data_IF_726392853356
#
_entry.id   IF_726392853356
#
_cell.length_a   1.000
_cell.length_b   1.000
_cell.length_c   1.000
_cell.angle_alpha   90.00
_cell.angle_beta   90.00
_cell.angle_gamma   90.00
#
_symmetry.space_group_name_H-M   'P 1'
#
loop_
_entity.id
_entity.type
_entity.pdbx_description
1 polymer ?
#
# COMPACT_ATOMS: atom_id res chain seq x y z
N UNK A 1 -27.55 -13.31 -13.14
CA UNK A 1 -25.88 -13.43 -13.15
C UNK A 1 -25.91 -12.89 -12.03
N UNK A 2 -25.02 -13.56 -10.71
CA UNK A 2 -25.28 -14.14 -9.44
C UNK A 2 -24.46 -12.45 -8.66
N UNK A 3 -25.20 -11.60 -7.87
CA UNK A 3 -24.77 -10.34 -7.99
C UNK A 3 -23.82 -10.53 -6.93
N UNK A 4 -22.53 -10.33 -6.73
CA UNK A 4 -21.35 -10.13 -5.71
C UNK A 4 -22.12 -9.40 -4.66
N UNK A 5 -22.23 -10.34 -3.69
CA UNK A 5 -22.82 -10.14 -1.83
C UNK A 5 -21.48 -8.94 -1.46
N UNK A 6 -20.61 -8.29 -1.39
CA UNK A 6 -19.72 -7.49 -0.83
C UNK A 6 -19.97 -7.32 0.74
N UNK A 7 -21.17 -7.45 1.35
CA UNK A 7 -21.10 -7.56 2.33
C UNK A 7 -20.91 -9.39 3.16
N UNK A 8 -21.12 -9.97 2.32
CA UNK A 8 -20.56 -11.66 3.11
C UNK A 8 -19.28 -11.90 2.37
N UNK A 9 -18.82 -10.97 1.43
CA UNK A 9 -17.43 -11.07 1.05
C UNK A 9 -16.52 -10.25 2.33
N UNK A 10 -16.82 -9.22 2.74
CA UNK A 10 -16.55 -8.50 3.96
C UNK A 10 -16.80 -9.30 5.19
N UNK A 11 -17.85 -10.23 5.31
CA UNK A 11 -18.15 -10.91 6.31
C UNK A 11 -16.63 -12.03 6.87
N UNK A 12 -16.46 -12.69 5.28
CA UNK A 12 -15.38 -13.99 5.44
C UNK A 12 -14.13 -13.38 5.59
N UNK A 13 -13.91 -12.02 5.47
CA UNK A 13 -12.75 -11.72 5.47
C UNK A 13 -12.61 -11.32 6.90
N UNK A 14 -13.88 -10.11 7.24
CA UNK A 14 -13.33 -10.42 9.02
C UNK A 14 -13.60 -11.11 10.10
N UNK A 15 -14.25 -12.08 9.55
CA UNK A 15 -14.98 -13.22 10.56
C UNK A 15 -13.77 -14.61 10.50
N UNK A 16 -13.59 -15.15 9.08
CA UNK A 16 -12.92 -16.16 8.92
C UNK A 16 -11.77 -15.78 8.83
N UNK A 17 -11.08 -15.02 8.16
CA UNK A 17 -9.46 -14.57 7.64
C UNK A 17 -8.82 -13.74 8.95
N UNK A 18 -9.41 -12.67 8.99
CA UNK A 18 -8.82 -12.03 9.99
C UNK A 18 -8.78 -12.46 11.36
N UNK A 19 -9.67 -13.37 11.90
CA UNK A 19 -9.73 -14.04 13.36
C UNK A 19 -8.35 -14.80 13.36
N UNK A 20 -8.06 -15.54 12.34
CA UNK A 20 -7.05 -16.29 12.39
C UNK A 20 -5.62 -15.71 12.90
N UNK A 21 -5.30 -14.82 12.51
CA UNK A 21 -4.67 -13.98 12.88
C UNK A 21 -4.63 -13.55 14.31
N UNK A 22 -3.45 -13.60 15.31
CA UNK A 22 -3.60 -13.08 16.59
C UNK A 22 -3.37 -11.81 16.47
N UNK A 23 -4.48 -10.38 17.41
CA UNK A 23 -4.40 -9.10 17.24
C UNK A 23 -3.18 -8.39 17.39
N UNK A 24 -2.32 -8.76 18.23
CA UNK A 24 -0.95 -7.81 18.29
C UNK A 24 -0.71 -7.85 16.44
N UNK A 25 -0.58 -8.99 15.63
CA UNK A 25 0.09 -9.03 14.29
C UNK A 25 -0.83 -8.66 13.39
N UNK A 26 -2.06 -8.58 13.55
CA UNK A 26 -3.27 -7.92 12.16
C UNK A 26 -2.57 -6.44 11.66
N UNK A 27 -2.62 -5.89 12.63
CA UNK A 27 -2.09 -4.43 12.12
C UNK A 27 -0.93 -4.47 11.16
N UNK A 28 0.11 -4.96 11.85
CA UNK A 28 1.64 -5.49 10.75
C UNK A 28 1.13 -5.95 9.14
N UNK A 29 0.74 -7.36 9.34
CA UNK A 29 -0.02 -8.23 8.58
C UNK A 29 -0.58 -7.52 7.45
N UNK A 30 -1.56 -6.45 7.47
CA UNK A 30 -2.61 -6.10 6.46
C UNK A 30 -1.60 -4.83 6.14
N UNK A 31 -0.75 -4.19 6.73
CA UNK A 31 0.40 -3.63 6.22
C UNK A 31 1.19 -4.26 4.98
N UNK A 32 1.46 -5.65 5.18
CA UNK A 32 2.21 -5.79 4.02
C UNK A 32 1.45 -6.25 3.25
N UNK A 33 0.38 -7.18 3.43
CA UNK A 33 -0.02 -7.41 2.38
C UNK A 33 -1.06 -5.83 1.72
N UNK A 34 -0.97 -5.06 2.23
CA UNK A 34 -1.54 -3.88 1.17
C UNK A 34 -0.29 -3.26 0.38
N UNK A 35 0.56 -2.98 1.06
CA UNK A 35 1.85 -3.37 -0.05
C UNK A 35 1.94 -4.15 -0.96
N UNK A 36 2.11 -5.26 -0.52
CA UNK A 36 1.95 -6.22 -2.09
C UNK A 36 0.77 -6.54 -2.96
N UNK A 37 -0.62 -5.94 -2.02
CA UNK A 37 -1.39 -5.63 -3.12
C UNK A 37 -1.20 -4.61 -3.59
N UNK A 38 -0.55 -3.40 -3.42
CA UNK A 38 -0.71 -2.31 -4.21
C UNK A 38 0.52 -2.56 -5.39
N UNK A 39 1.65 -3.70 -4.78
CA UNK A 39 2.14 -3.37 -6.49
C UNK A 39 1.55 -4.35 -7.49
N UNK A 40 0.93 -5.64 -7.10
CA UNK A 40 0.17 -6.56 -7.92
C UNK A 40 -1.04 -5.42 -8.66
N UNK A 41 -1.19 -4.81 -7.99
CA UNK A 41 -2.35 -3.71 -8.69
C UNK A 41 -1.73 -3.07 -9.97
N UNK A 42 -0.02 -2.52 -9.35
CA UNK A 42 0.27 -1.51 -10.68
C UNK A 42 0.99 -2.33 -11.88
N UNK A 43 1.19 -3.88 -11.63
CA UNK A 43 1.84 -4.61 -12.57
C UNK A 43 0.27 -4.91 -13.28
N UNK A 44 -0.65 -5.41 -12.65
CA UNK A 44 -2.27 -5.57 -13.27
C UNK A 44 -2.74 -4.27 -13.76
N UNK A 45 -2.13 -3.24 -13.61
CA UNK A 45 -2.55 -1.51 -14.32
C UNK A 45 -1.59 -1.49 -15.46
N UNK A 46 -0.33 -1.73 -15.93
CA UNK A 46 0.01 -1.64 -16.82
C UNK A 46 -0.63 -2.97 -18.06
N UNK A 47 -0.47 -3.99 -17.74
CA UNK A 47 -0.51 -5.05 -18.02
C UNK A 47 -2.44 -4.81 -18.72
N UNK A 48 -3.12 -4.00 -18.29
CA UNK A 48 -4.40 -3.96 -18.07
C UNK A 48 -4.71 -2.75 -19.09
N UNK A 49 -3.90 -2.21 -18.84
CA UNK A 49 -3.19 -0.52 -19.99
C UNK A 49 -3.39 -1.08 -21.48
N UNK A 50 -2.23 -2.08 -21.73
CA UNK A 50 -1.57 -2.56 -22.71
C UNK A 50 -2.44 -3.29 -23.50
N UNK A 51 -3.72 -4.39 -22.54
CA UNK A 51 -4.74 -4.93 -23.40
C UNK A 51 -5.96 -3.89 -23.87
N UNK A 52 -6.22 -2.39 -23.25
CA UNK A 52 -7.10 -1.67 -23.74
C UNK A 52 -6.40 -0.76 -25.27
N UNK A 53 -5.52 -0.57 -24.84
CA UNK A 53 -4.45 0.58 -25.79
C UNK A 53 -3.66 0.03 -27.13
N UNK A 54 -3.81 -1.24 -26.79
CA UNK A 54 -2.25 -2.47 -27.72
C UNK A 54 -1.26 -2.09 -27.26
N UNK A 55 -0.82 -1.09 -26.43
CA UNK A 55 0.20 -0.26 -26.17
C UNK A 55 0.41 -0.12 -24.40
N UNK A 56 1.52 -0.86 -23.36
CA UNK A 56 1.32 -0.44 -22.37
C UNK A 56 1.62 0.91 -21.69
N UNK A 57 1.11 1.62 -20.63
CA UNK A 57 0.64 3.41 -20.28
C UNK A 57 2.25 3.16 -19.91
N UNK A 58 2.89 4.65 -21.16
CA UNK A 58 3.99 5.09 -20.79
C UNK A 58 3.98 5.74 -19.09
N UNK A 59 3.32 6.23 -18.88
CA UNK A 59 3.21 7.03 -17.70
C UNK A 59 3.69 5.97 -16.53
N UNK A 60 2.63 5.14 -16.80
CA UNK A 60 3.43 4.14 -15.77
C UNK A 60 4.68 3.32 -15.57
N UNK A 61 5.08 2.93 -16.75
CA UNK A 61 6.08 2.54 -16.78
C UNK A 61 7.03 3.35 -16.77
N UNK A 62 6.96 5.24 -16.69
CA UNK A 62 8.43 6.09 -16.42
C UNK A 62 8.34 5.99 -15.14
N UNK A 63 6.87 5.38 -14.32
CA UNK A 63 7.00 5.68 -12.84
C UNK A 63 7.79 4.34 -12.44
N UNK A 64 7.42 3.14 -13.08
CA UNK A 64 8.36 1.89 -12.70
C UNK A 64 9.87 1.91 -12.69
N UNK A 65 10.47 2.73 -13.92
CA UNK A 65 11.78 3.10 -14.54
C UNK A 65 12.16 4.34 -13.42
N UNK A 66 11.66 5.17 -12.76
CA UNK A 66 12.19 6.32 -11.57
C UNK A 66 12.17 5.41 -10.48
N UNK A 67 11.47 4.15 -10.01
CA UNK A 67 11.45 3.46 -8.79
C UNK A 67 12.98 2.66 -9.12
N UNK A 68 13.19 2.00 -10.53
CA UNK A 68 13.86 1.01 -10.74
C UNK A 68 15.60 1.73 -10.54
N UNK A 69 15.19 3.09 -11.13
CA UNK A 69 16.49 4.26 -10.72
C UNK A 69 17.19 4.47 -9.47
N UNK A 70 15.80 4.76 -8.56
CA UNK A 70 15.89 4.87 -6.84
C UNK A 70 16.84 4.09 -6.18
N UNK A 71 16.17 2.86 -6.84
CA UNK A 71 16.34 1.24 -6.10
C UNK A 71 18.14 1.27 -6.41
N UNK A 72 18.17 1.10 -7.93
CA UNK A 72 19.71 1.36 -8.09
C UNK A 72 20.92 1.92 -7.62
N UNK A 73 20.05 3.15 -7.52
CA UNK A 73 21.00 4.53 -6.90
C UNK A 73 21.47 3.91 -5.69
N UNK A 74 20.27 3.53 -4.75
CA UNK A 74 20.76 2.77 -3.15
C UNK A 74 21.27 1.68 -3.12
N UNK A 75 21.28 0.90 -4.54
CA UNK A 75 22.56 -0.51 -4.86
C UNK A 75 23.81 -0.23 -4.97
N UNK A 76 23.76 1.12 -5.77
CA UNK A 76 25.30 1.60 -5.83
C UNK A 76 26.09 2.71 -5.05
N UNK A 77 25.08 2.99 -3.79
CA UNK A 77 25.48 3.81 -2.51
C UNK A 77 26.34 2.62 -1.39
N UNK A 78 25.43 1.88 -1.00
CA UNK A 78 25.25 0.91 0.13
C UNK A 78 25.78 -0.86 -0.29
N UNK A 79 25.95 -1.34 -1.65
CA UNK A 79 26.17 -2.35 -2.39
C UNK A 79 24.49 -2.86 -2.39
N UNK A 80 24.33 -3.98 -3.26
CA UNK A 80 23.21 -4.94 -2.97
C UNK A 80 22.88 -5.74 -1.68
N UNK A 81 23.86 -6.34 -0.87
CA UNK A 81 23.56 -6.65 0.59
C UNK A 81 23.53 -5.49 1.11
N UNK A 82 24.26 -4.15 1.71
CA UNK A 82 23.88 -3.03 2.39
C UNK A 82 22.40 -2.41 2.28
N UNK A 83 22.10 -2.51 0.84
CA UNK A 83 20.86 -1.54 0.38
C UNK A 83 19.53 -2.56 0.87
N UNK A 84 19.56 -3.80 0.74
CA UNK A 84 18.65 -4.61 1.54
C UNK A 84 18.55 -4.87 3.11
N UNK A 85 19.93 -4.50 4.13
CA UNK A 85 20.37 -4.18 5.03
C UNK A 85 19.22 -2.77 5.80
N UNK A 86 19.82 -1.73 5.28
CA UNK A 86 19.10 -0.69 5.13
C UNK A 86 17.69 -0.57 5.14
N UNK A 87 16.91 -1.14 3.90
CA UNK A 87 15.36 -1.28 3.38
C UNK A 87 14.82 -1.77 4.56
N UNK A 88 15.54 -3.57 5.02
CA UNK A 88 14.73 -3.86 5.95
C UNK A 88 15.01 -3.68 7.72
N UNK A 89 16.15 -2.83 7.82
CA UNK A 89 15.79 -2.17 9.35
C UNK A 89 14.31 -0.49 8.91
N UNK A 90 14.60 0.02 8.49
CA UNK A 90 13.97 1.05 7.86
C UNK A 90 11.84 0.50 7.93
N UNK A 91 11.76 -0.47 7.25
CA UNK A 91 10.73 -1.46 7.35
C UNK A 91 10.55 -1.99 8.57
N UNK A 92 11.62 -2.02 9.25
CA UNK A 92 11.29 -2.44 10.62
C UNK A 92 10.52 -1.82 11.39
N UNK A 93 11.95 -0.36 11.47
CA UNK A 93 10.89 1.16 12.27
C UNK A 93 9.85 1.12 12.16
N UNK A 94 9.18 1.13 10.54
CA UNK A 94 8.30 1.82 9.79
C UNK A 94 7.05 0.92 10.73
N UNK A 95 7.16 -0.38 10.61
CA UNK A 95 6.17 -1.30 11.19
C UNK A 95 5.90 -1.01 12.67
N UNK A 96 7.21 -1.11 13.74
CA UNK A 96 7.24 -0.63 14.93
C UNK A 96 6.26 0.52 15.00
N UNK A 97 6.61 1.40 14.76
CA UNK A 97 5.77 2.87 14.74
C UNK A 97 3.85 2.70 14.13
N UNK A 98 4.11 2.04 13.26
CA UNK A 98 2.79 1.26 12.54
C UNK A 98 1.90 0.73 13.38
N UNK A 99 2.59 -0.13 14.61
CA UNK A 99 2.37 -1.28 15.56
C UNK A 99 1.52 -0.32 17.03
N UNK A 100 2.36 0.77 17.16
CA UNK A 100 2.26 1.40 18.64
C UNK A 100 0.37 2.13 18.58
N UNK A 101 -0.05 1.35 19.40
CA UNK A 101 -1.41 2.00 19.65
C UNK A 101 -1.63 3.28 20.25
N UNK A 102 -2.13 4.62 19.70
CA UNK A 102 -2.95 5.55 19.85
C UNK A 102 -3.33 5.51 21.24
N UNK A 103 -2.65 6.12 22.06
CA UNK A 103 -2.87 5.95 23.95
C UNK A 103 -4.43 6.63 24.00
N UNK A 104 -5.37 6.13 24.09
CA UNK A 104 -6.81 6.67 25.03
C UNK A 104 -6.14 7.21 26.41
N UNK A 105 -5.61 8.83 26.44
CA UNK A 105 -6.25 9.18 27.60
C UNK A 105 -7.49 9.69 27.98
N UNK A 106 -7.88 9.50 28.59
CA UNK A 106 -9.34 9.39 29.60
C UNK A 106 -9.67 10.83 29.18
N UNK A 107 -10.97 10.88 29.14
CA UNK A 107 -12.32 12.10 29.82
C UNK A 107 -11.47 13.64 29.55
N UNK A 108 -12.56 13.80 29.03
CA UNK A 108 -12.64 15.57 28.77
C UNK A 108 -11.76 16.24 28.28
N UNK A 109 -11.65 16.31 27.12
CA UNK A 109 -12.08 17.97 26.77
C UNK A 109 -12.17 17.74 25.07
N UNK A 110 -12.62 18.85 24.33
CA UNK A 110 -13.17 19.44 23.43
C UNK A 110 -11.60 20.12 22.95
N UNK A 111 -11.50 19.83 21.22
CA UNK A 111 -10.61 20.24 20.34
C UNK A 111 -8.93 20.79 20.16
N UNK A 112 -8.36 19.18 20.56
CA UNK A 112 -6.86 18.98 20.66
C UNK A 112 -6.58 17.77 19.59
N UNK A 113 -6.07 18.48 18.51
CA UNK A 113 -5.83 17.37 16.84
C UNK A 113 -4.78 15.97 17.28
N UNK A 114 -5.59 15.28 17.09
CA UNK A 114 -5.70 14.07 17.38
C UNK A 114 -4.39 13.90 16.36
N UNK A 115 -3.58 12.87 17.16
CA UNK A 115 -2.39 12.48 16.17
C UNK A 115 -2.76 11.67 15.53
N UNK A 116 -2.90 11.70 14.50
CA UNK A 116 -3.68 10.01 13.25
C UNK A 116 -2.48 9.70 13.41
N UNK A 117 -3.46 8.61 13.86
CA UNK A 117 -2.29 6.98 14.03
C UNK A 117 -1.39 7.17 12.49
N UNK A 118 -0.27 6.85 12.55
CA UNK A 118 0.64 6.67 10.71
C UNK A 118 -0.62 5.34 10.42
N UNK A 119 -1.07 4.37 11.23
CA UNK A 119 -2.19 3.71 10.18
C UNK A 119 -2.89 4.34 9.69
N UNK A 120 -3.53 5.14 9.75
CA UNK A 120 -4.78 5.78 8.90
C UNK A 120 -4.18 6.59 7.65
N UNK A 121 -2.52 7.12 8.19
CA UNK A 121 -2.22 7.70 7.13
C UNK A 121 -1.45 7.05 6.21
N UNK A 122 -1.05 6.00 6.65
CA UNK A 122 -0.11 4.87 5.72
C UNK A 122 -1.34 4.72 4.58
N UNK A 123 -2.69 4.47 5.22
CA UNK A 123 -3.83 3.61 4.72
C UNK A 123 -4.76 4.37 3.63
N UNK A 124 -4.42 5.58 3.68
CA UNK A 124 -5.06 6.96 3.00
C UNK A 124 -3.82 7.43 2.23
N UNK A 125 -2.78 7.03 2.03
CA UNK A 125 -1.58 7.17 1.20
C UNK A 125 -1.76 5.98 -0.03
N UNK A 126 -1.49 4.58 0.56
CA UNK A 126 -1.69 3.71 -0.11
C UNK A 126 -3.42 3.85 -0.98
N UNK A 127 -4.57 4.56 -0.44
CA UNK A 127 -5.60 4.22 -1.15
C UNK A 127 -5.43 5.04 -2.04
N UNK A 128 -4.88 6.14 -1.89
CA UNK A 128 -4.54 7.86 -2.88
C UNK A 128 -3.51 6.73 -4.21
N UNK A 129 -2.41 6.29 -3.69
CA UNK A 129 -2.03 5.55 -4.61
C UNK A 129 -2.88 4.53 -5.86
N UNK A 130 -3.89 3.43 -5.49
CA UNK A 130 -4.10 2.88 -5.95
C UNK A 130 -5.23 3.67 -7.34
N UNK A 131 -5.58 5.17 -7.08
CA UNK A 131 -6.40 5.89 -7.98
C UNK A 131 -5.44 6.58 -8.77
N UNK A 132 -4.53 7.16 -8.31
CA UNK A 132 -3.27 7.51 -9.68
C UNK A 132 -2.89 6.93 -10.43
N UNK A 133 -2.77 5.68 -9.40
CA UNK A 133 -2.14 4.42 -10.71
C UNK A 133 -3.45 4.31 -11.49
N UNK A 134 -4.87 4.20 -11.03
CA UNK A 134 -5.75 3.68 -12.16
C UNK A 134 -5.67 5.06 -13.43
N UNK A 135 -5.42 6.57 -12.86
CA UNK A 135 -5.64 7.79 -13.22
C UNK A 135 -4.29 7.78 -14.26
N UNK A 136 -3.10 7.39 -14.09
CA UNK A 136 -2.24 6.87 -15.05
C UNK A 136 -1.98 5.80 -16.17
N UNK A 137 -3.39 5.13 -15.79
CA UNK A 137 -3.01 3.48 -16.57
C UNK A 137 -3.47 4.21 -18.40
N UNK A 138 -4.99 4.83 -17.48
CA UNK A 138 -6.01 5.04 -18.83
C UNK A 138 -5.74 6.95 -18.52
N UNK A 139 -4.37 7.39 -18.39
CA UNK A 139 -4.58 8.76 -19.19
C UNK A 139 -4.20 8.80 -20.53
N UNK A 140 -3.71 7.94 -21.15
CA UNK A 140 -3.58 8.12 -22.86
C UNK A 140 -4.91 8.03 -23.34
N UNK A 141 -5.93 7.42 -22.70
CA UNK A 141 -6.98 7.89 -23.09
C UNK A 141 -8.21 9.09 -23.47
N UNK A 142 -7.40 10.15 -22.64
CA UNK A 142 -7.88 11.23 -22.06
C UNK A 142 -6.98 12.19 -23.06
N UNK A 143 -6.24 12.01 -23.68
CA UNK A 143 -5.46 12.86 -24.20
C UNK A 143 -5.16 12.78 -26.04
#
# INVERSE_FOLDING_TARGET
MGRLNTRYIIYIIKTKFLKLIPYKYRKPFLLVFALVSLYGYFKFMIVLSARFLGVPSSYLLSVQKMVTDLIRLFEKSFGFGGSIFVLAILFFILMYKYTRPVAKKGSSDSKEYRSKSLYYEINSIISMLYIVIAVLAFLPFFI
#
